data_IF_601569930068
#
_entry.id   IF_601569930068
#
_cell.length_a   1.000
_cell.length_b   1.000
_cell.length_c   1.000
_cell.angle_alpha   90.00
_cell.angle_beta   90.00
_cell.angle_gamma   90.00
#
_symmetry.space_group_name_H-M   'P 1'
#
loop_
_entity.id
_entity.type
_entity.pdbx_description
1 polymer ?
#
# COMPACT_ATOMS: atom_id res chain seq x y z
N UNK A 1 -18.84 1.66 -10.06
CA UNK A 1 -18.69 1.37 -8.56
C UNK A 1 -19.08 2.93 -7.64
N UNK A 2 -19.01 2.42 -5.97
CA UNK A 2 -19.13 3.66 -5.56
C UNK A 2 -17.74 3.98 -5.19
N UNK A 3 -18.09 5.17 -4.84
CA UNK A 3 -16.54 6.24 -4.62
C UNK A 3 -15.63 5.06 -3.31
N UNK A 4 -16.47 4.50 -2.18
CA UNK A 4 -16.41 3.85 -1.27
C UNK A 4 -15.74 2.40 -1.59
N UNK A 5 -16.49 1.81 -2.98
CA UNK A 5 -15.67 0.89 -3.77
C UNK A 5 -14.84 0.87 -4.13
N UNK A 6 -14.34 2.22 -5.08
CA UNK A 6 -13.22 2.76 -5.89
C UNK A 6 -12.56 2.47 -5.53
N UNK A 7 -11.94 3.36 -3.52
CA UNK A 7 -11.39 3.65 -2.73
C UNK A 7 -10.80 2.24 -1.89
N UNK A 8 -11.69 1.32 -1.75
CA UNK A 8 -11.04 0.05 -0.99
C UNK A 8 -10.20 -0.50 -2.14
N UNK A 9 -11.43 -0.92 -3.66
CA UNK A 9 -10.38 -1.82 -4.39
C UNK A 9 -9.10 -1.05 -4.41
N UNK A 10 -8.82 0.09 -4.35
CA UNK A 10 -7.72 0.77 -4.39
C UNK A 10 -6.74 0.20 -3.35
N UNK A 11 -7.51 0.69 -2.02
CA UNK A 11 -6.61 0.63 -1.00
C UNK A 11 -6.35 -1.45 -0.52
N UNK A 12 -7.07 -1.78 -0.76
CA UNK A 12 -6.72 -3.74 -1.04
C UNK A 12 -4.99 -3.68 -1.62
N UNK A 13 -4.96 -3.18 -2.94
CA UNK A 13 -3.96 -3.21 -4.01
C UNK A 13 -2.90 -2.39 -3.22
N UNK A 14 -2.50 -1.54 -2.40
CA UNK A 14 -2.10 -0.66 -1.59
C UNK A 14 -1.67 -1.78 -0.24
N UNK A 15 -2.50 -2.04 0.26
CA UNK A 15 -1.87 -3.17 1.47
C UNK A 15 -1.31 -4.19 0.98
N UNK A 16 -1.62 -5.06 0.08
CA UNK A 16 -1.34 -6.06 -0.80
C UNK A 16 0.28 -6.07 -1.13
N UNK A 17 0.47 -4.80 -1.05
CA UNK A 17 2.33 -4.53 -1.73
C UNK A 17 2.67 -4.37 -0.47
N UNK A 18 1.78 -3.62 0.93
CA UNK A 18 2.15 -3.05 1.68
C UNK A 18 2.88 -4.61 2.86
N UNK A 19 2.08 -5.63 2.28
CA UNK A 19 2.55 -7.21 2.85
C UNK A 19 3.88 -8.05 2.37
N UNK A 20 3.75 -7.64 1.09
CA UNK A 20 5.10 -7.38 0.26
C UNK A 20 5.92 -6.82 0.69
N UNK A 21 6.27 -5.44 1.15
CA UNK A 21 7.32 -5.16 2.03
C UNK A 21 7.68 -5.36 3.20
N UNK A 22 6.45 -5.63 4.21
CA UNK A 22 6.62 -6.57 5.16
C UNK A 22 7.50 -7.89 5.16
N UNK A 23 7.02 -8.36 4.01
CA UNK A 23 7.93 -9.94 4.02
C UNK A 23 9.51 -9.49 3.68
N UNK A 24 9.90 -8.58 2.72
CA UNK A 24 10.68 -8.69 1.78
C UNK A 24 11.55 -7.72 3.55
N UNK A 25 11.27 -6.90 4.26
CA UNK A 25 12.23 -6.65 5.62
C UNK A 25 12.08 -8.03 6.70
N UNK A 26 10.90 -8.80 7.01
CA UNK A 26 11.56 -10.39 7.53
C UNK A 26 12.62 -10.69 6.94
N UNK A 27 12.30 -11.12 5.27
CA UNK A 27 13.42 -11.64 5.11
C UNK A 27 15.13 -11.24 4.71
N UNK A 28 15.06 -9.92 5.18
CA UNK A 28 16.42 -9.39 5.30
C UNK A 28 17.01 -9.41 6.29
N UNK A 29 16.12 -9.41 7.80
CA UNK A 29 16.61 -10.03 9.09
C UNK A 29 16.90 -11.19 9.68
N UNK A 30 16.26 -12.37 8.55
CA UNK A 30 16.05 -13.91 9.02
C UNK A 30 16.77 -15.04 7.76
N UNK A 31 16.84 -14.23 6.77
CA UNK A 31 16.54 -15.30 5.55
C UNK A 31 17.94 -14.83 4.45
N UNK A 32 18.46 -12.98 4.56
CA UNK A 32 18.82 -12.89 3.57
C UNK A 32 20.69 -13.30 3.34
N UNK A 33 21.24 -13.55 2.38
CA UNK A 33 22.70 -14.32 2.07
C UNK A 33 23.32 -12.30 2.64
N UNK A 34 24.57 -12.76 2.66
CA UNK A 34 25.32 -12.01 2.96
C UNK A 34 25.90 -11.40 1.50
N UNK A 35 25.92 -10.30 1.29
CA UNK A 35 26.32 -9.33 0.09
C UNK A 35 25.25 -8.95 -0.84
N UNK A 36 23.86 -10.15 -0.09
CA UNK A 36 23.09 -9.23 -0.49
C UNK A 36 22.32 -7.68 -0.75
N UNK A 37 22.92 -7.03 0.67
CA UNK A 37 22.43 -5.73 1.30
C UNK A 37 22.16 -4.25 -0.22
N UNK A 38 22.91 -4.52 -1.28
CA UNK A 38 22.93 -3.22 -1.93
C UNK A 38 21.27 -3.75 -3.21
N UNK A 39 21.23 -5.08 -3.18
CA UNK A 39 20.34 -5.12 -3.86
C UNK A 39 18.59 -5.45 -3.48
N UNK A 40 18.95 -5.46 -1.95
CA UNK A 40 17.98 -5.92 -1.31
C UNK A 40 17.95 -4.17 -0.96
N UNK A 41 18.66 -3.73 -0.65
CA UNK A 41 18.11 -2.02 -0.42
C UNK A 41 17.18 -1.17 -1.63
N UNK A 42 17.69 -1.71 -3.30
CA UNK A 42 17.42 -1.26 -4.50
C UNK A 42 15.59 -1.45 -4.56
N UNK A 43 15.55 -3.10 -4.03
CA UNK A 43 14.13 -3.51 -4.11
C UNK A 43 13.45 -2.98 -2.96
N UNK A 44 13.35 -2.40 -2.17
CA UNK A 44 12.95 -2.07 -1.07
C UNK A 44 12.29 -0.68 -1.45
N UNK A 45 13.51 0.26 -2.02
CA UNK A 45 13.58 1.76 -2.51
C UNK A 45 12.23 1.58 -3.49
N UNK A 46 12.18 0.75 -4.63
CA UNK A 46 11.51 0.78 -5.23
C UNK A 46 10.30 0.53 -5.06
N UNK A 47 9.85 -0.23 -4.42
CA UNK A 47 8.64 -0.60 -3.60
C UNK A 47 7.75 0.63 -2.43
N UNK A 48 8.93 1.06 -1.99
CA UNK A 48 8.79 2.15 -1.21
C UNK A 48 7.92 3.34 -1.70
N UNK A 49 8.76 3.75 -3.09
CA UNK A 49 8.51 4.71 -4.14
C UNK A 49 6.99 4.55 -4.43
N UNK A 50 6.62 3.30 -4.84
CA UNK A 50 5.54 3.17 -5.27
C UNK A 50 4.54 3.27 -4.34
N UNK A 51 4.15 2.56 -3.25
CA UNK A 51 3.07 3.19 -1.76
C UNK A 51 3.46 4.16 -1.43
N UNK A 52 4.60 5.25 -1.10
CA UNK A 52 4.28 6.29 -1.23
C UNK A 52 3.16 6.80 -2.20
N UNK A 53 3.59 6.67 -3.43
CA UNK A 53 2.91 7.55 -4.62
C UNK A 53 1.12 7.02 -4.29
N UNK A 54 1.15 5.72 -3.96
CA UNK A 54 -0.20 5.17 -3.58
C UNK A 54 -1.24 6.20 -2.45
N UNK A 55 0.06 6.14 -1.63
CA UNK A 55 -0.82 6.58 -0.24
C UNK A 55 -1.00 7.86 -0.81
N UNK A 56 -0.37 8.83 -1.45
CA UNK A 56 -0.12 9.79 -1.47
C UNK A 56 -1.52 10.60 -3.02
N UNK A 57 -1.81 9.65 -3.16
CA UNK A 57 -2.38 10.03 -4.93
C UNK A 57 -3.76 10.86 -4.17
N UNK A 58 -3.81 11.51 -5.06
CA UNK A 58 -4.96 12.52 -4.85
C UNK A 58 -6.87 12.44 -4.66
N UNK A 59 -6.56 11.27 -5.85
CA UNK A 59 -8.16 10.35 -6.02
C UNK A 59 -8.36 9.69 -4.72
N UNK A 60 -7.50 9.79 -3.48
CA UNK A 60 -7.95 9.32 -2.05
C UNK A 60 -8.72 10.38 -1.56
N UNK A 61 -8.41 11.42 -1.67
CA UNK A 61 -9.28 12.93 -1.02
C UNK A 61 -10.46 12.85 -2.13
N UNK A 62 -10.61 12.67 -2.95
CA UNK A 62 -11.96 12.83 -3.86
C UNK A 62 -12.96 11.76 -3.49
N UNK A 63 -12.36 10.37 -3.61
CA UNK A 63 -13.16 9.48 -3.24
C UNK A 63 -13.93 9.56 -1.84
N UNK A 64 -12.80 10.18 -0.67
CA UNK A 64 -13.61 10.35 0.44
C UNK A 64 -14.54 11.55 0.68
N UNK A 65 -14.12 12.17 -0.38
CA UNK A 65 -15.37 13.69 -0.68
C UNK A 65 -16.47 13.06 -0.48
N UNK A 66 -16.64 12.02 -1.62
CA UNK A 66 -17.76 11.41 -2.07
C UNK A 66 -18.18 10.20 -1.62
N UNK A 67 -17.63 9.37 -0.95
CA UNK A 67 -18.14 8.07 -0.13
C UNK A 67 -19.20 8.46 0.68
N UNK A 68 -20.30 7.89 0.18
CA UNK A 68 -21.17 7.92 1.15
C UNK A 68 -21.34 6.49 2.50
N UNK A 69 -21.97 6.79 3.71
CA UNK A 69 -22.23 5.42 4.05
C UNK A 69 -23.39 4.12 3.69
N UNK A 70 -23.04 3.04 4.08
CA UNK A 70 -23.85 2.37 3.31
C UNK A 70 -25.05 1.90 4.34
N UNK A 71 -25.03 2.11 5.29
CA UNK A 71 -25.58 2.19 6.49
C UNK A 71 -25.90 3.19 7.92
N UNK A 72 -27.06 3.50 8.80
CA UNK A 72 -26.53 4.50 10.02
C UNK A 72 -25.34 4.50 10.36
N UNK A 73 -25.20 3.54 10.40
CA UNK A 73 -23.42 3.15 11.43
C UNK A 73 -22.91 4.16 11.17
N UNK A 74 -22.64 4.48 9.75
CA UNK A 74 -21.06 5.65 9.18
C UNK A 74 -21.96 7.04 8.73
N UNK A 75 -22.82 7.34 9.05
CA UNK A 75 -23.43 8.38 9.16
C UNK A 75 -23.32 9.47 10.27
#
# INVERSE_FOLDING_TARGET
MSAFEELMVFQRETEALSQVMGRLGWDQETMMPPGAAEQRAEEMAALDGVLHRRRTDPRIGDWLASAKASDAVGE
#
